data_IF_610890347982
#
_entry.id   IF_610890347982
#
_cell.length_a   1.000
_cell.length_b   1.000
_cell.length_c   1.000
_cell.angle_alpha   90.00
_cell.angle_beta   90.00
_cell.angle_gamma   90.00
#
_symmetry.space_group_name_H-M   'P 1'
#
loop_
_entity.id
_entity.type
_entity.pdbx_description
1 polymer ?
#
# COMPACT_ATOMS: atom_id res chain seq x y z
N UNK A 1 -26.32 -8.82 -48.57
CA UNK A 1 -26.67 -9.32 -47.40
C UNK A 1 -25.16 -9.87 -46.23
N UNK A 2 -24.29 -10.07 -46.98
CA UNK A 2 -22.86 -10.33 -47.00
C UNK A 2 -22.42 -9.25 -46.05
N UNK A 3 -22.52 -8.12 -46.03
CA UNK A 3 -21.59 -6.84 -45.44
C UNK A 3 -22.30 -6.57 -44.64
N UNK A 4 -24.03 -6.74 -44.09
CA UNK A 4 -24.96 -6.24 -42.62
C UNK A 4 -24.29 -7.77 -41.73
N UNK A 5 -24.06 -8.74 -42.57
CA UNK A 5 -23.98 -9.75 -41.10
C UNK A 5 -22.39 -9.95 -40.48
N UNK A 6 -21.17 -8.98 -41.23
CA UNK A 6 -19.77 -8.78 -41.01
C UNK A 6 -19.74 -7.69 -39.98
N UNK A 7 -20.92 -6.81 -40.39
CA UNK A 7 -20.68 -5.30 -39.66
C UNK A 7 -21.37 -6.17 -37.88
N UNK A 8 -22.81 -7.17 -38.03
CA UNK A 8 -23.18 -7.37 -36.54
C UNK A 8 -22.21 -8.18 -35.49
N UNK A 9 -21.39 -8.89 -36.70
CA UNK A 9 -20.51 -9.48 -36.22
C UNK A 9 -19.65 -9.20 -34.87
N UNK A 10 -19.19 -8.07 -36.09
CA UNK A 10 -18.03 -7.15 -35.76
C UNK A 10 -18.84 -6.56 -34.38
N UNK A 11 -19.65 -5.53 -34.42
CA UNK A 11 -20.40 -5.28 -33.07
C UNK A 11 -20.49 -6.40 -31.97
N UNK A 12 -21.08 -7.28 -32.33
CA UNK A 12 -21.07 -8.59 -31.32
C UNK A 12 -19.94 -8.53 -30.16
N UNK A 13 -19.07 -9.06 -31.40
CA UNK A 13 -17.31 -9.39 -30.47
C UNK A 13 -17.06 -8.28 -29.80
N UNK A 14 -17.41 -6.88 -30.08
CA UNK A 14 -17.08 -5.73 -29.35
C UNK A 14 -18.23 -5.67 -27.74
N UNK A 15 -19.16 -5.70 -28.11
CA UNK A 15 -20.26 -5.78 -26.80
C UNK A 15 -19.96 -7.22 -25.76
N UNK A 16 -19.43 -8.38 -26.64
CA UNK A 16 -18.91 -9.33 -26.19
C UNK A 16 -17.76 -9.29 -24.75
N UNK A 17 -16.70 -8.40 -25.70
CA UNK A 17 -14.95 -8.19 -24.88
C UNK A 17 -15.69 -7.02 -23.44
N UNK A 18 -17.03 -6.04 -23.79
CA UNK A 18 -17.16 -5.32 -22.68
C UNK A 18 -17.69 -5.72 -21.68
N UNK A 19 -18.67 -6.75 -22.23
CA UNK A 19 -19.51 -7.76 -21.00
C UNK A 19 -18.47 -8.50 -20.46
N UNK A 20 -17.32 -9.33 -20.81
CA UNK A 20 -16.18 -9.80 -19.90
C UNK A 20 -15.53 -8.82 -18.96
N UNK A 21 -15.39 -7.80 -19.67
CA UNK A 21 -14.32 -6.99 -18.62
C UNK A 21 -14.43 -6.64 -17.60
N UNK A 22 -15.79 -6.60 -16.37
CA UNK A 22 -15.90 -6.39 -15.06
C UNK A 22 -15.66 -7.67 -14.70
N UNK A 23 -15.75 -8.85 -15.28
CA UNK A 23 -15.16 -10.04 -14.51
C UNK A 23 -13.52 -10.29 -14.03
N UNK A 24 -12.72 -9.12 -14.64
CA UNK A 24 -11.10 -8.88 -14.43
C UNK A 24 -10.72 -8.30 -13.60
N UNK A 25 -12.30 -7.10 -13.30
CA UNK A 25 -11.56 -6.09 -12.42
C UNK A 25 -11.80 -6.21 -10.85
N UNK A 26 -11.85 -7.56 -10.34
CA UNK A 26 -11.92 -7.80 -9.09
C UNK A 26 -10.39 -8.22 -8.45
N UNK A 27 -10.15 -6.77 -7.55
CA UNK A 27 -8.99 -6.93 -6.48
C UNK A 27 -9.29 -8.40 -5.73
N UNK A 28 -8.19 -8.59 -5.88
CA UNK A 28 -8.64 -10.52 -6.06
C UNK A 28 -8.58 -11.06 -4.42
N UNK A 29 -7.68 -10.21 -3.35
CA UNK A 29 -8.13 -10.50 -2.19
C UNK A 29 -7.44 -9.48 -1.02
N UNK A 30 -8.48 -9.07 -0.48
CA UNK A 30 -8.02 -8.16 0.76
C UNK A 30 -7.85 -8.94 2.33
N UNK A 31 -7.07 -8.88 3.12
CA UNK A 31 -6.47 -9.10 4.37
C UNK A 31 -6.63 -7.85 5.25
N UNK A 32 -7.06 -8.03 6.34
CA UNK A 32 -7.30 -7.29 7.87
C UNK A 32 -6.67 -7.75 9.02
N UNK A 33 -5.32 -6.87 9.14
CA UNK A 33 -4.52 -7.56 10.42
C UNK A 33 -5.05 -6.39 11.95
N UNK A 34 -5.36 -7.38 13.41
CA UNK A 34 -5.92 -6.58 14.35
C UNK A 34 -4.52 -5.60 14.55
N UNK A 35 -5.43 -4.45 15.42
CA UNK A 35 -4.17 -3.35 15.54
C UNK A 35 -4.86 -3.05 16.67
N UNK A 36 -3.99 -2.58 17.78
CA UNK A 36 -4.21 -1.32 18.80
C UNK A 36 -4.55 -0.77 18.88
N UNK A 37 -6.07 -0.09 19.32
CA UNK A 37 -7.33 0.77 18.41
C UNK A 37 -5.87 2.54 18.88
N UNK A 38 -6.00 2.67 20.26
CA UNK A 38 -5.21 4.03 20.95
C UNK A 38 -3.54 3.89 19.27
N UNK A 39 -2.94 2.89 19.32
CA UNK A 39 -1.86 2.80 17.90
C UNK A 39 -2.18 2.80 16.81
N UNK A 40 -3.31 2.65 16.32
CA UNK A 40 -4.12 3.00 14.74
C UNK A 40 -4.28 4.08 14.52
N UNK A 41 -5.42 4.85 15.46
CA UNK A 41 -5.34 6.30 15.56
C UNK A 41 -4.79 7.24 15.53
N UNK A 42 -3.66 6.83 15.98
CA UNK A 42 -2.07 7.62 16.67
C UNK A 42 -1.10 7.72 15.24
N UNK A 43 -0.79 6.41 14.59
CA UNK A 43 -0.45 6.40 13.64
C UNK A 43 -0.92 7.13 12.35
N UNK A 44 -2.26 6.85 12.13
CA UNK A 44 -2.89 7.68 10.92
C UNK A 44 -2.94 8.84 11.74
N UNK A 45 -2.74 9.53 12.52
CA UNK A 45 -2.38 11.53 12.88
C UNK A 45 -1.13 11.38 12.35
N UNK A 46 -0.65 10.48 12.66
CA UNK A 46 1.36 11.03 12.25
C UNK A 46 1.29 10.62 10.49
N UNK A 47 0.66 10.08 10.37
CA UNK A 47 0.74 9.78 8.39
C UNK A 47 -0.12 10.90 7.71
N UNK A 48 -1.05 11.27 8.47
CA UNK A 48 -1.88 12.70 7.98
C UNK A 48 -0.73 13.60 8.09
N UNK A 49 -0.23 13.80 8.80
CA UNK A 49 1.58 14.97 9.20
C UNK A 49 2.17 14.81 7.84
N UNK A 50 2.85 13.75 7.28
CA UNK A 50 3.52 13.65 6.23
C UNK A 50 2.37 13.44 5.22
N UNK A 51 1.42 14.15 4.80
CA UNK A 51 1.23 14.39 3.62
C UNK A 51 1.64 15.70 2.91
N UNK A 52 2.15 15.65 1.91
CA UNK A 52 3.02 16.96 1.29
C UNK A 52 4.79 16.74 1.59
N UNK A 53 5.40 15.60 2.36
CA UNK A 53 6.81 15.31 2.69
C UNK A 53 7.13 14.69 1.20
N UNK A 54 7.76 15.25 0.42
CA UNK A 54 8.44 15.17 -0.60
C UNK A 54 10.28 14.62 -0.89
N UNK A 55 10.55 13.75 -1.85
CA UNK A 55 12.04 13.84 -1.48
C UNK A 55 13.05 15.02 -1.83
N UNK A 56 14.20 14.77 -1.70
CA UNK A 56 15.17 16.26 -1.88
C UNK A 56 15.25 15.93 -3.41
N UNK A 57 15.66 15.05 -4.17
CA UNK A 57 16.53 14.85 -5.40
C UNK A 57 15.66 13.74 -6.40
N UNK A 58 14.03 13.21 -6.12
CA UNK A 58 13.75 12.18 -6.29
C UNK A 58 14.29 11.04 -7.08
N UNK A 59 15.27 11.07 -5.43
CA UNK A 59 15.98 9.46 -5.72
C UNK A 59 15.81 9.20 -4.24
N UNK A 60 14.77 8.65 -3.44
CA UNK A 60 14.42 8.06 -2.16
C UNK A 60 14.93 9.02 -0.74
N UNK A 61 15.64 10.46 -0.65
CA UNK A 61 16.60 11.09 -0.18
C UNK A 61 15.53 11.78 0.65
N UNK A 62 16.62 13.33 1.41
CA UNK A 62 15.95 13.90 2.15
C UNK A 62 15.03 13.42 3.46
N UNK A 63 13.57 13.98 3.09
CA UNK A 63 13.06 13.90 4.11
C UNK A 63 12.28 12.60 4.87
N UNK A 64 12.31 12.18 3.43
CA UNK A 64 12.22 10.54 3.60
C UNK A 64 13.03 9.31 4.02
N UNK A 65 14.26 9.73 4.43
CA UNK A 65 15.30 9.23 5.27
C UNK A 65 14.61 8.29 6.21
N UNK A 66 14.05 9.28 6.95
CA UNK A 66 13.36 8.77 8.40
C UNK A 66 12.59 7.65 8.18
N UNK A 67 11.89 7.28 7.16
CA UNK A 67 11.16 6.19 6.69
C UNK A 67 12.04 4.67 6.32
N UNK A 68 12.64 4.84 5.78
CA UNK A 68 13.77 3.34 5.38
C UNK A 68 14.80 3.54 6.54
N UNK A 69 15.17 4.38 7.33
CA UNK A 69 16.19 4.58 8.56
C UNK A 69 15.00 3.92 9.22
N UNK A 70 13.89 3.67 9.47
CA UNK A 70 13.00 3.30 11.23
C UNK A 70 12.91 1.80 10.97
N UNK A 71 13.09 1.12 9.71
CA UNK A 71 13.00 -0.52 8.87
C UNK A 71 14.75 -0.97 9.08
N UNK A 72 15.68 -0.11 9.27
CA UNK A 72 17.05 -0.54 9.18
C UNK A 72 17.63 -0.78 7.85
N UNK A 73 16.87 0.06 7.23
CA UNK A 73 17.81 -0.20 5.38
C UNK A 73 19.24 1.28 5.84
N UNK A 74 19.91 1.31 4.52
CA UNK A 74 20.87 1.95 4.53
C UNK A 74 20.60 2.43 3.08
N UNK A 75 21.33 3.69 2.69
CA UNK A 75 20.60 4.13 1.47
C UNK A 75 19.83 4.54 0.71
N UNK A 76 19.67 5.36 0.09
CA UNK A 76 18.51 5.80 -0.52
C UNK A 76 17.90 4.60 -0.42
N UNK A 77 16.47 4.27 -0.31
CA UNK A 77 15.36 3.03 -0.35
C UNK A 77 14.72 3.09 -0.68
N UNK A 78 13.59 1.94 -1.13
CA UNK A 78 12.27 1.74 -0.88
C UNK A 78 11.23 2.45 0.51
N UNK A 79 10.37 3.56 0.30
CA UNK A 79 10.25 4.21 1.44
C UNK A 79 8.27 3.84 1.76
N UNK A 80 7.76 3.70 0.94
CA UNK A 80 6.39 3.60 0.88
C UNK A 80 6.28 2.50 2.51
N UNK A 81 6.18 1.61 1.83
CA UNK A 81 5.55 0.18 3.31
C UNK A 81 6.98 1.06 4.22
N UNK A 82 7.94 1.35 4.75
CA UNK A 82 8.38 1.68 5.72
C UNK A 82 8.07 3.12 6.30
N UNK A 83 7.44 3.92 5.42
CA UNK A 83 6.66 5.00 5.91
C UNK A 83 5.62 4.80 6.72
N UNK A 84 4.82 3.94 6.21
CA UNK A 84 4.27 3.51 7.42
C UNK A 84 4.21 2.73 8.57
N UNK A 85 5.45 1.58 8.73
CA UNK A 85 6.14 1.52 9.91
C UNK A 85 6.44 2.51 10.60
N UNK A 86 7.18 3.24 10.06
CA UNK A 86 7.51 4.93 10.67
C UNK A 86 6.35 5.27 11.44
N UNK A 87 5.44 5.51 10.82
CA UNK A 87 4.11 6.11 11.53
C UNK A 87 3.51 5.57 12.98
N UNK A 88 3.91 4.13 13.00
CA UNK A 88 3.63 3.18 13.80
C UNK A 88 4.67 3.19 15.06
N UNK A 89 5.85 3.39 14.63
CA UNK A 89 6.75 3.66 15.38
C UNK A 89 6.92 5.04 16.30
N UNK A 90 6.49 5.97 15.53
CA UNK A 90 6.65 7.04 16.57
C UNK A 90 4.90 7.29 17.02
N UNK A 91 3.95 6.71 16.90
CA UNK A 91 2.72 6.36 17.34
C UNK A 91 3.11 5.60 18.91
N UNK A 92 3.92 4.89 18.58
CA UNK A 92 4.29 3.94 20.00
C UNK A 92 5.26 4.60 20.57
N UNK A 93 6.05 5.89 20.52
CA UNK A 93 6.64 7.06 20.92
C UNK A 93 5.95 7.79 22.07
N UNK A 94 5.10 8.18 21.34
CA UNK A 94 4.20 9.13 21.65
C UNK A 94 3.30 8.94 22.48
N UNK A 95 2.66 7.71 22.38
CA UNK A 95 1.62 6.59 23.26
C UNK A 95 2.19 6.04 24.46
N UNK A 96 3.71 6.25 24.63
CA UNK A 96 4.47 4.93 25.50
C UNK A 96 3.72 3.81 25.27
N UNK A 97 3.72 3.02 24.15
CA UNK A 97 3.60 1.85 23.91
C UNK A 97 4.39 0.83 23.51
N UNK A 98 4.85 -0.15 23.79
CA UNK A 98 6.05 -0.83 23.35
C UNK A 98 5.90 -1.50 21.85
N UNK A 99 6.91 -1.05 20.96
CA UNK A 99 7.07 -1.86 19.32
C UNK A 99 6.52 -2.72 19.13
N UNK A 100 6.79 -3.95 20.17
CA UNK A 100 5.92 -5.39 19.91
C UNK A 100 4.33 -4.80 19.61
N UNK A 101 3.41 -4.27 19.41
CA UNK A 101 2.42 -3.93 19.44
C UNK A 101 2.08 -3.28 17.61
N UNK A 102 3.28 -3.07 17.19
CA UNK A 102 3.15 -2.90 15.81
C UNK A 102 2.64 -3.84 14.77
N UNK A 103 1.55 -3.64 13.94
CA UNK A 103 1.06 -4.58 13.31
C UNK A 103 1.54 -5.13 12.44
N UNK A 104 2.59 -4.69 11.74
CA UNK A 104 3.27 -4.73 10.91
C UNK A 104 4.63 -5.58 10.83
N UNK A 105 5.68 -6.13 10.00
CA UNK A 105 6.81 -6.47 10.03
C UNK A 105 7.77 -5.21 9.77
N UNK A 106 8.31 -5.16 10.15
CA UNK A 106 9.78 -4.40 10.50
C UNK A 106 10.28 -4.18 8.56
N UNK A 107 9.99 -3.55 7.79
CA UNK A 107 10.61 -3.89 6.42
C UNK A 107 10.18 -2.80 5.78
N UNK A 108 10.87 -2.46 4.45
CA UNK A 108 10.75 -1.38 3.21
C UNK A 108 9.74 -2.14 2.25
N UNK A 109 9.22 -3.71 2.37
CA UNK A 109 8.94 -4.09 1.20
C UNK A 109 7.34 -4.45 1.59
N UNK A 110 6.60 -3.77 0.43
CA UNK A 110 4.85 -4.10 0.56
C UNK A 110 4.72 -5.65 0.57
N UNK A 111 5.37 -5.87 -0.48
CA UNK A 111 4.77 -7.31 -0.93
C UNK A 111 5.32 -8.04 0.85
N UNK A 112 6.14 -7.87 1.12
CA UNK A 112 6.58 -8.35 2.60
C UNK A 112 5.19 -8.18 3.68
N UNK A 113 4.33 -7.23 3.56
CA UNK A 113 3.31 -6.95 4.72
C UNK A 113 2.04 -7.53 4.51
N UNK A 114 2.13 -7.68 2.81
CA UNK A 114 1.06 -8.60 2.41
C UNK A 114 1.09 -9.68 2.64
N UNK A 115 2.24 -10.42 2.46
CA UNK A 115 1.85 -12.10 2.30
C UNK A 115 2.22 -12.36 4.02
N UNK A 116 2.48 -11.65 5.20
CA UNK A 116 2.28 -11.58 6.36
C UNK A 116 0.59 -11.65 6.60
N UNK A 117 0.11 -10.18 6.18
CA UNK A 117 -1.70 -10.48 6.09
C UNK A 117 -2.26 -11.75 5.46
N UNK A 118 -1.74 -12.26 4.43
CA UNK A 118 -2.07 -13.24 4.20
C UNK A 118 -1.92 -14.44 4.96
N UNK A 119 -1.04 -14.53 5.91
CA UNK A 119 -0.53 -16.18 6.78
C UNK A 119 -0.93 -16.21 8.10
N UNK A 120 -1.71 -14.65 8.37
CA UNK A 120 -2.30 -14.41 9.99
C UNK A 120 -3.46 -14.53 10.28
#
# INVERSE_FOLDING_TARGET
>A
MAFISHFIKRIMKKITLIFLLPFILYSQNKFEIPANGILLEKSLEIALKQVGTTEASNRNDGEVEKYWRSVGLIYPSSYCAAGIYYCFYEACKQSNLPISLIPIPRTGLAQAIFNFAKSS
#
